data_IF_959083823355
#
_entry.id   IF_959083823355
#
_cell.length_a   1.000
_cell.length_b   1.000
_cell.length_c   1.000
_cell.angle_alpha   90.00
_cell.angle_beta   90.00
_cell.angle_gamma   90.00
#
_symmetry.space_group_name_H-M   'P 1'
#
loop_
_entity.id
_entity.type
_entity.pdbx_description
1 polymer ?
#
# COMPACT_ATOMS: atom_id res chain seq x y z
N UNK A 1 -9.39 -21.02 -0.37
CA UNK A 1 -10.03 -20.00 -0.51
C UNK A 1 -8.20 -18.61 -0.68
N UNK A 2 -8.75 -18.24 -1.75
CA UNK A 2 -7.17 -17.20 -2.42
C UNK A 2 -7.85 -16.00 -1.58
N UNK A 3 -7.44 -15.25 -0.68
CA UNK A 3 -7.78 -13.76 0.33
C UNK A 3 -6.60 -13.13 0.30
N UNK A 4 -6.20 -11.86 0.17
CA UNK A 4 -5.20 -11.34 0.13
C UNK A 4 -5.34 -10.93 1.78
N UNK A 5 -4.16 -10.94 2.59
CA UNK A 5 -3.78 -10.96 3.82
C UNK A 5 -4.26 -9.50 4.10
N UNK A 6 -4.11 -8.64 3.12
CA UNK A 6 -4.10 -7.38 3.46
C UNK A 6 -5.56 -7.12 4.00
N UNK A 7 -6.65 -7.93 3.30
CA UNK A 7 -8.23 -7.28 4.08
C UNK A 7 -8.46 -7.68 5.42
N UNK A 8 -7.84 -8.29 5.63
CA UNK A 8 -7.85 -8.78 7.85
C UNK A 8 -6.84 -7.61 8.26
N UNK A 9 -5.56 -7.90 7.40
CA UNK A 9 -4.96 -6.25 8.26
C UNK A 9 -5.42 -4.68 8.09
N UNK A 10 -6.33 -4.32 7.19
CA UNK A 10 -7.44 -3.19 7.33
C UNK A 10 -8.15 -3.54 8.52
N UNK A 11 -8.80 -4.60 8.85
CA UNK A 11 -9.55 -4.62 9.99
C UNK A 11 -9.19 -4.46 11.11
N UNK A 12 -7.88 -4.29 10.99
CA UNK A 12 -7.40 -4.52 12.47
C UNK A 12 -6.15 -3.52 12.67
N UNK A 13 -6.07 -2.42 11.73
CA UNK A 13 -4.77 -1.00 11.91
C UNK A 13 -5.72 -0.06 11.48
N UNK A 14 -5.44 0.59 11.94
CA UNK A 14 -5.82 2.13 12.03
C UNK A 14 -4.89 2.67 10.97
N UNK A 15 -4.59 2.59 9.75
CA UNK A 15 -4.24 2.93 8.61
C UNK A 15 -5.07 3.56 7.64
N UNK A 16 -5.16 4.74 7.34
CA UNK A 16 -5.83 5.28 5.65
C UNK A 16 -5.00 4.53 4.41
N UNK A 17 -5.65 4.32 4.05
CA UNK A 17 -4.99 3.34 2.53
C UNK A 17 -5.57 4.32 0.91
N UNK A 18 -4.72 5.29 0.15
CA UNK A 18 -5.23 5.68 -0.94
C UNK A 18 -4.62 4.37 -1.75
N UNK A 19 -5.68 4.04 -2.70
CA UNK A 19 -5.56 3.60 -3.90
C UNK A 19 -6.32 3.27 -4.97
N UNK A 20 -5.97 2.90 -6.07
CA UNK A 20 -7.51 2.78 -7.22
C UNK A 20 -8.02 1.74 -7.12
N UNK A 21 -8.53 1.65 -6.02
CA UNK A 21 -9.86 0.65 -5.91
C UNK A 21 -8.61 -0.89 -6.12
N UNK A 22 -9.34 -1.76 -6.31
CA UNK A 22 -9.16 -3.38 -5.81
C UNK A 22 -8.37 -3.77 -7.62
N UNK A 23 -7.28 -4.09 -7.50
CA UNK A 23 -6.32 -4.94 -8.71
C UNK A 23 -7.51 -5.76 -9.66
N UNK A 24 -7.54 -5.32 -11.06
CA UNK A 24 -8.71 -5.62 -11.68
C UNK A 24 -8.89 -7.09 -12.27
N UNK A 25 -8.03 -7.57 -11.50
CA UNK A 25 -7.61 -9.10 -11.58
C UNK A 25 -8.85 -9.71 -10.28
N UNK A 26 -9.19 -9.27 -9.78
CA UNK A 26 -10.10 -9.87 -8.28
C UNK A 26 -11.29 -9.67 -8.38
N UNK A 27 -11.79 -10.19 -7.42
CA UNK A 27 -13.53 -10.34 -7.46
C UNK A 27 -13.68 -8.82 -6.66
N UNK A 28 -14.11 -7.46 -6.89
CA UNK A 28 -14.36 -6.43 -6.75
C UNK A 28 -15.90 -6.41 -5.76
N UNK A 29 -17.03 -7.12 -5.80
CA UNK A 29 -18.09 -7.12 -5.04
C UNK A 29 -17.46 -7.99 -3.71
N UNK A 30 -16.81 -9.09 -4.17
CA UNK A 30 -16.72 -10.14 -3.07
C UNK A 30 -15.72 -9.26 -2.28
N UNK A 31 -14.76 -8.23 -2.89
CA UNK A 31 -13.69 -7.83 -1.50
C UNK A 31 -14.80 -6.33 -1.12
N UNK A 32 -15.29 -5.75 -1.46
CA UNK A 32 -16.48 -5.06 -0.52
C UNK A 32 -17.22 -5.41 0.21
N UNK A 33 -17.53 -6.53 0.33
CA UNK A 33 -18.52 -7.59 0.83
C UNK A 33 -17.65 -7.83 2.29
N UNK A 34 -16.40 -8.40 2.04
CA UNK A 34 -15.34 -8.40 3.03
C UNK A 34 -14.63 -7.40 3.98
N UNK A 35 -14.42 -6.52 3.38
CA UNK A 35 -14.14 -4.89 3.61
C UNK A 35 -15.19 -4.81 4.69
N UNK A 36 -16.45 -4.09 4.51
CA UNK A 36 -17.77 -4.31 5.50
C UNK A 36 -17.26 -5.04 6.51
N UNK A 37 -17.38 -6.65 6.47
CA UNK A 37 -17.55 -7.26 7.59
C UNK A 37 -16.72 -7.67 8.61
N UNK A 38 -15.26 -6.77 7.65
CA UNK A 38 -13.85 -6.41 8.98
C UNK A 38 -14.20 -5.20 9.44
N UNK A 39 -15.38 -3.86 9.17
CA UNK A 39 -15.88 -2.50 9.36
C UNK A 39 -14.66 -2.26 8.99
N UNK A 40 -13.80 -2.07 7.99
CA UNK A 40 -13.38 -1.31 7.02
C UNK A 40 -14.17 0.05 6.88
N UNK A 41 -13.61 1.16 6.70
CA UNK A 41 -14.34 2.32 6.12
C UNK A 41 -14.06 2.06 4.65
N UNK A 42 -15.04 2.27 3.48
CA UNK A 42 -14.74 2.38 2.53
C UNK A 42 -15.49 3.52 1.57
N UNK A 43 -14.81 4.84 0.93
CA UNK A 43 -14.90 5.46 0.49
C UNK A 43 -14.25 5.62 -0.78
N UNK A 44 -15.53 5.98 -2.30
CA UNK A 44 -14.72 6.67 -3.26
C UNK A 44 -14.01 8.27 -3.40
N UNK A 45 -13.32 8.34 -3.75
CA UNK A 45 -12.64 10.09 -3.89
C UNK A 45 -13.01 10.32 -5.36
N UNK A 46 -13.80 11.54 -4.68
CA UNK A 46 -13.92 13.16 -5.89
C UNK A 46 -15.73 13.06 -5.91
N UNK A 47 -16.30 12.81 -7.41
CA UNK A 47 -17.78 13.16 -7.27
C UNK A 47 -18.61 12.41 -7.42
N UNK A 48 -18.10 10.86 -8.10
CA UNK A 48 -19.19 9.57 -7.75
C UNK A 48 -19.13 8.94 -6.98
N UNK A 49 -19.81 8.40 -6.41
CA UNK A 49 -20.05 6.82 -5.44
C UNK A 49 -19.24 5.50 -6.41
N UNK A 50 -19.13 5.49 -7.88
CA UNK A 50 -18.18 4.54 -8.30
C UNK A 50 -17.18 4.02 -7.52
N UNK A 51 -17.05 2.94 -7.63
CA UNK A 51 -15.13 2.39 -7.09
C UNK A 51 -14.90 1.98 -8.74
N UNK A 52 -13.55 2.18 -8.24
CA UNK A 52 -12.37 2.32 -9.33
C UNK A 52 -12.16 0.94 -9.39
N UNK A 53 -11.68 0.22 -10.90
CA UNK A 53 -11.15 -1.02 -11.04
C UNK A 53 -9.64 -1.00 -11.42
N UNK A 54 -9.18 -0.06 -10.67
CA UNK A 54 -7.51 -0.10 -11.13
C UNK A 54 -7.23 0.69 -12.36
N UNK A 55 -7.22 0.03 -13.32
CA UNK A 55 -7.30 0.51 -14.73
C UNK A 55 -8.17 0.93 -15.05
N UNK A 56 -9.46 1.17 -14.71
CA UNK A 56 -10.68 2.28 -15.34
C UNK A 56 -11.40 2.86 -13.91
N UNK A 57 -11.85 4.11 -14.17
CA UNK A 57 -12.82 4.52 -13.47
C UNK A 57 -13.67 4.09 -12.62
N UNK A 58 -14.61 3.48 -13.38
CA UNK A 58 -15.66 2.48 -13.26
C UNK A 58 -15.85 0.88 -12.59
N UNK A 59 -15.78 0.88 -12.14
CA UNK A 59 -15.99 -1.29 -11.86
C UNK A 59 -17.57 -1.48 -12.19
N UNK A 60 -18.57 -0.90 -12.32
CA UNK A 60 -19.63 -1.59 -12.16
C UNK A 60 -20.28 -1.62 -10.41
N UNK A 61 -19.51 -1.35 -9.76
CA UNK A 61 -19.91 -1.47 -8.16
C UNK A 61 -19.76 0.01 -7.36
N UNK A 62 -20.62 0.55 -6.58
CA UNK A 62 -19.92 1.56 -5.77
C UNK A 62 -19.26 1.38 -4.48
N UNK A 63 -18.89 2.33 -4.13
CA UNK A 63 -18.21 2.44 -2.58
C UNK A 63 -19.99 2.42 -1.77
N UNK A 64 -19.34 2.43 -0.72
CA UNK A 64 -20.42 2.51 0.41
C UNK A 64 -20.57 4.14 1.07
N UNK A 65 -19.04 4.45 0.86
CA UNK A 65 -19.39 6.03 1.27
C UNK A 65 -18.44 6.77 -0.25
N UNK A 66 -18.83 7.78 0.18
CA UNK A 66 -17.74 9.01 -0.88
C UNK A 66 -16.84 10.03 0.12
N UNK A 67 -15.90 10.26 -0.25
CA UNK A 67 -14.79 11.50 0.07
C UNK A 67 -15.04 12.71 -1.20
N UNK A 68 -15.62 13.32 -1.59
CA UNK A 68 -15.62 14.43 -2.49
C UNK A 68 -14.03 14.97 -2.85
N UNK A 69 -13.54 15.26 -1.80
CA UNK A 69 -12.01 15.98 -1.67
C UNK A 69 -11.24 15.51 -1.00
N UNK A 70 -10.11 16.18 -0.50
CA UNK A 70 -8.80 15.38 0.17
C UNK A 70 -9.36 16.51 1.95
N UNK A 71 -10.06 17.40 1.79
CA UNK A 71 -10.80 17.89 3.00
C UNK A 71 -11.82 16.70 3.39
N UNK A 72 -12.47 16.65 3.01
CA UNK A 72 -13.46 15.47 3.42
C UNK A 72 -13.12 14.54 3.64
N UNK A 73 -12.11 13.86 2.92
CA UNK A 73 -11.32 12.49 3.16
C UNK A 73 -10.55 12.85 4.55
N UNK A 74 -9.76 13.81 4.90
CA UNK A 74 -9.14 14.53 6.16
C UNK A 74 -10.47 14.83 7.52
N UNK A 75 -11.52 15.14 6.65
CA UNK A 75 -12.33 14.94 7.98
C UNK A 75 -13.33 13.20 8.50
N UNK A 76 -13.03 12.82 7.25
CA UNK A 76 -13.43 10.95 7.69
C UNK A 76 -12.10 10.85 8.51
N UNK A 77 -11.31 10.71 8.45
CA UNK A 77 -9.90 10.43 9.00
C UNK A 77 -10.11 10.52 10.95
N UNK A 78 -10.30 11.97 10.35
CA UNK A 78 -10.03 12.57 11.95
C UNK A 78 -11.43 12.21 12.94
N UNK A 79 -12.60 12.10 12.34
CA UNK A 79 -13.57 11.72 12.79
C UNK A 79 -13.76 9.95 13.40
N UNK A 80 -13.03 9.39 12.55
CA UNK A 80 -12.37 7.77 13.07
C UNK A 80 -11.45 7.94 14.45
N UNK A 81 -10.66 8.93 14.13
CA UNK A 81 -9.42 8.83 15.26
C UNK A 81 -10.24 9.15 16.57
N UNK A 82 -11.21 10.63 16.55
CA UNK A 82 -12.07 10.61 17.89
C UNK A 82 -13.22 9.59 18.06
N UNK A 83 -13.57 8.72 17.78
CA UNK A 83 -14.63 7.75 17.75
C UNK A 83 -13.78 6.36 18.22
N UNK A 84 -12.42 6.76 18.29
CA UNK A 84 -11.32 5.76 18.33
C UNK A 84 -11.28 4.06 17.91
N UNK A 85 -11.91 4.24 16.19
CA UNK A 85 -11.88 3.37 15.29
C UNK A 85 -10.89 2.68 15.28
N UNK A 86 -10.73 1.12 15.04
CA UNK A 86 -9.83 0.26 14.92
C UNK A 86 -9.59 -0.41 13.81
N UNK A 87 -10.71 -0.24 12.82
CA UNK A 87 -10.18 -0.33 11.22
C UNK A 87 -9.48 0.67 10.79
N UNK A 88 -9.09 0.44 9.68
CA UNK A 88 -8.82 1.25 8.81
C UNK A 88 -9.84 1.66 7.70
N UNK A 89 -9.17 2.74 6.53
CA UNK A 89 -9.97 3.42 5.98
C UNK A 89 -9.00 3.42 4.88
N UNK A 90 -10.11 2.89 3.48
CA UNK A 90 -9.85 2.91 1.87
C UNK A 90 -10.29 4.14 1.35
N UNK A 91 -9.86 4.92 0.70
CA UNK A 91 -9.88 5.42 -0.22
C UNK A 91 -9.72 5.05 -1.44
N UNK A 92 -10.14 5.07 -2.23
CA UNK A 92 -10.44 4.19 -3.41
C UNK A 92 -10.53 5.29 -4.47
N UNK A 93 -9.23 5.70 -4.95
CA UNK A 93 -9.35 7.08 -5.76
C UNK A 93 -9.26 7.08 -7.73
N UNK A 94 -10.01 7.05 -8.47
CA UNK A 94 -9.91 6.70 -9.97
C UNK A 94 -8.86 6.91 -10.39
N UNK A 95 -8.39 6.09 -11.57
CA UNK A 95 -7.08 6.82 -12.04
C UNK A 95 -7.75 7.68 -13.02
N UNK A 96 -6.35 8.30 -13.60
CA UNK A 96 -6.57 10.05 -13.82
C UNK A 96 -7.53 9.91 -15.87
N UNK A 97 -8.38 10.38 -15.95
CA UNK A 97 -9.07 9.84 -16.72
C UNK A 97 -8.27 9.70 -18.60
N UNK A 98 -7.85 10.76 -18.88
CA UNK A 98 -6.41 10.67 -19.96
C UNK A 98 -5.54 9.33 -19.85
N UNK A 99 -5.62 8.32 -18.57
CA UNK A 99 -4.96 6.75 -18.61
C UNK A 99 -5.95 5.88 -18.54
N UNK A 100 -7.13 6.38 -17.93
CA UNK A 100 -8.35 5.01 -18.30
C UNK A 100 -8.50 4.12 -19.39
N UNK A 101 -8.21 2.88 -19.02
CA UNK A 101 -8.23 1.72 -20.41
C UNK A 101 -9.80 1.66 -20.60
N UNK A 102 -10.18 1.38 -21.72
CA UNK A 102 -11.09 0.18 -21.63
C UNK A 102 -11.40 -0.92 -21.09
N UNK A 103 -12.45 -1.03 -20.42
CA UNK A 103 -13.03 -2.33 -19.51
C UNK A 103 -13.30 -3.31 -20.53
N UNK A 104 -13.64 -3.49 -21.23
CA UNK A 104 -14.09 -4.75 -22.23
C UNK A 104 -12.53 -5.15 -22.62
N UNK A 105 -11.58 -4.15 -23.02
CA UNK A 105 -10.28 -4.83 -23.51
C UNK A 105 -9.64 -5.52 -22.32
N UNK A 106 -9.25 -4.77 -21.08
CA UNK A 106 -8.64 -5.20 -19.42
C UNK A 106 -9.78 -6.46 -19.27
N UNK A 107 -11.02 -6.39 -19.37
CA UNK A 107 -11.85 -8.34 -19.17
C UNK A 107 -11.19 -9.37 -19.87
N UNK A 108 -11.03 -8.81 -21.35
CA UNK A 108 -10.82 -9.64 -22.34
C UNK A 108 -9.42 -10.31 -22.42
N UNK A 109 -8.42 -9.38 -21.59
CA UNK A 109 -7.68 -9.42 -21.46
C UNK A 109 -6.92 -10.97 -20.33
N UNK A 110 -7.57 -10.37 -19.14
CA UNK A 110 -7.71 -11.06 -17.72
C UNK A 110 -8.69 -12.37 -18.06
N UNK A 111 -9.52 -12.64 -19.14
CA UNK A 111 -10.45 -13.84 -19.29
C UNK A 111 -9.33 -14.81 -19.77
N UNK A 112 -8.39 -14.33 -20.53
CA UNK A 112 -7.96 -14.78 -21.41
C UNK A 112 -6.39 -15.25 -20.84
N UNK A 113 -6.00 -14.38 -19.94
CA UNK A 113 -4.55 -14.99 -19.08
C UNK A 113 -5.03 -16.13 -18.32
N UNK A 114 -6.73 -15.84 -17.44
CA UNK A 114 -7.00 -17.03 -16.66
C UNK A 114 -6.71 -18.06 -17.26
N UNK A 115 -7.51 -18.28 -18.52
CA UNK A 115 -7.53 -19.79 -19.31
C UNK A 115 -5.98 -20.42 -19.22
N UNK A 116 -4.85 -19.30 -19.77
CA UNK A 116 -3.87 -19.62 -19.99
C UNK A 116 -2.94 -19.87 -19.07
N UNK A 117 -2.80 -19.08 -17.59
CA UNK A 117 -2.55 -19.73 -16.54
C UNK A 117 -2.80 -20.98 -15.92
N UNK A 118 -3.73 -21.52 -15.96
CA UNK A 118 -4.99 -22.76 -16.15
C UNK A 118 -4.17 -23.68 -16.44
N UNK A 119 -3.59 -23.60 -18.18
CA UNK A 119 -3.27 -24.69 -19.08
C UNK A 119 -1.72 -24.61 -18.58
N UNK A 120 -1.15 -23.71 -17.95
CA UNK A 120 0.18 -23.93 -17.68
C UNK A 120 0.15 -24.31 -16.06
N UNK A 121 -0.55 -24.69 -15.31
CA UNK A 121 -0.74 -25.17 -13.88
C UNK A 121 -0.17 -23.66 -13.06
N UNK A 122 -0.32 -22.73 -13.41
CA UNK A 122 0.09 -21.48 -12.47
C UNK A 122 -0.80 -21.16 -11.21
N UNK A 123 -0.06 -21.28 -10.54
CA UNK A 123 -0.91 -21.15 -8.88
C UNK A 123 -0.59 -20.33 -7.91
N UNK A 124 -1.31 -20.06 -7.15
CA UNK A 124 -1.13 -18.69 -6.04
C UNK A 124 -0.40 -17.42 -6.33
N UNK A 125 0.32 -17.11 -5.69
CA UNK A 125 1.25 -16.32 -5.77
C UNK A 125 1.44 -15.43 -7.13
N UNK A 126 1.92 -16.47 -8.11
CA UNK A 126 2.55 -16.75 -9.30
C UNK A 126 1.56 -15.83 -10.43
N UNK A 127 0.05 -15.76 -9.84
CA UNK A 127 -1.17 -15.88 -10.86
C UNK A 127 -1.03 -14.27 -11.14
N UNK A 128 -0.80 -13.45 -10.67
CA UNK A 128 -0.84 -12.15 -10.05
C UNK A 128 0.33 -11.77 -10.66
N UNK A 129 1.56 -11.73 -10.98
CA UNK A 129 2.23 -11.53 -12.03
C UNK A 129 1.89 -11.95 -13.53
N UNK A 130 1.42 -13.24 -14.02
CA UNK A 130 1.35 -13.65 -15.00
C UNK A 130 0.01 -12.52 -15.43
N UNK A 131 -1.16 -12.66 -15.14
CA UNK A 131 -1.72 -11.95 -15.71
C UNK A 131 -1.98 -10.19 -15.55
N UNK A 132 -1.09 -9.69 -14.76
CA UNK A 132 -0.23 -8.18 -15.37
C UNK A 132 0.67 -7.86 -16.47
N UNK A 133 1.23 -9.13 -17.14
CA UNK A 133 2.06 -9.18 -17.82
C UNK A 133 1.30 -9.45 -19.41
N UNK A 134 0.24 -10.42 -19.10
CA UNK A 134 -0.66 -10.60 -19.96
C UNK A 134 -1.46 -9.50 -20.29
N UNK A 135 -2.10 -8.56 -19.33
CA UNK A 135 -2.44 -6.91 -19.68
C UNK A 135 -1.65 -6.37 -20.22
N UNK A 136 -0.82 -6.15 -19.81
CA UNK A 136 0.44 -5.36 -20.37
C UNK A 136 0.74 -5.49 -22.09
N UNK A 137 0.77 -7.07 -22.58
CA UNK A 137 0.74 -6.99 -23.48
C UNK A 137 -0.20 -7.15 -24.40
N UNK A 138 -1.32 -6.82 -24.40
CA UNK A 138 -3.15 -7.33 -24.72
C UNK A 138 -2.52 -5.56 -24.81
N UNK A 139 -2.60 -4.43 -24.10
CA UNK A 139 -2.75 -3.17 -23.98
C UNK A 139 -1.41 -2.64 -24.90
N UNK A 140 -0.37 -3.12 -25.28
CA UNK A 140 1.11 -2.80 -25.72
C UNK A 140 1.74 -1.49 -25.20
N UNK A 141 1.61 -1.87 -23.59
CA UNK A 141 1.89 -1.21 -22.95
C UNK A 141 1.45 -0.23 -22.44
N UNK A 142 0.43 0.23 -22.55
CA UNK A 142 -0.28 1.22 -22.09
C UNK A 142 -0.88 1.18 -20.58
N UNK A 143 -0.90 0.19 -20.02
CA UNK A 143 -1.79 -0.83 -18.91
C UNK A 143 -0.08 -0.25 -17.67
N UNK A 144 0.96 -0.19 -18.27
CA UNK A 144 2.11 -0.18 -17.24
C UNK A 144 2.20 1.64 -17.33
N UNK A 145 2.27 2.57 -18.18
CA UNK A 145 1.69 3.67 -18.07
C UNK A 145 0.56 4.12 -17.19
N UNK A 146 -0.93 3.25 -17.51
CA UNK A 146 -1.89 3.45 -16.28
C UNK A 146 -1.49 3.51 -15.01
N UNK A 147 -0.60 2.34 -14.48
CA UNK A 147 0.13 1.97 -13.34
C UNK A 147 0.54 3.03 -12.86
N UNK A 148 1.82 3.12 -13.54
CA UNK A 148 2.51 5.03 -13.34
C UNK A 148 2.04 6.20 -12.77
N UNK A 149 0.42 6.62 -13.79
CA UNK A 149 -0.41 7.22 -13.35
C UNK A 149 -1.15 6.96 -11.94
N UNK A 150 -1.65 6.14 -12.00
CA UNK A 150 -2.39 5.82 -11.19
C UNK A 150 -1.81 6.14 -9.78
N UNK A 151 -0.46 5.54 -9.28
CA UNK A 151 0.83 5.57 -8.53
C UNK A 151 0.58 6.97 -7.84
N UNK A 152 1.42 7.78 -8.96
CA UNK A 152 1.41 9.20 -9.02
C UNK A 152 -0.17 9.81 -8.19
N UNK A 153 -0.72 9.23 -8.94
CA UNK A 153 -2.20 10.63 -8.49
C UNK A 153 -2.56 9.67 -7.15
N UNK A 154 -2.16 8.53 -6.77
CA UNK A 154 -2.33 8.09 -4.97
C UNK A 154 -2.09 9.16 -4.19
N UNK A 155 -0.90 8.58 -4.49
CA UNK A 155 0.53 9.67 -3.97
C UNK A 155 0.35 10.89 -3.77
N UNK A 156 -0.40 11.74 -4.99
CA UNK A 156 -0.37 13.14 -4.61
C UNK A 156 -2.14 13.51 -3.69
N UNK A 157 -3.13 12.58 -4.00
CA UNK A 157 -4.19 12.46 -3.23
C UNK A 157 -3.62 12.45 -1.47
N UNK A 158 -2.92 11.30 -1.37
CA UNK A 158 -2.37 10.60 0.11
C UNK A 158 -2.02 11.99 1.20
N UNK A 159 -1.35 12.33 -0.20
CA UNK A 159 -0.07 13.75 0.44
C UNK A 159 -1.53 15.07 1.06
N UNK A 160 -2.15 15.71 -0.15
CA UNK A 160 -3.15 16.32 0.28
C UNK A 160 -3.87 15.89 1.08
N UNK A 161 -4.44 14.69 1.69
CA UNK A 161 -4.89 14.29 2.77
C UNK A 161 -4.20 14.63 3.58
N UNK A 162 -3.09 14.36 4.03
CA UNK A 162 -2.33 14.37 4.87
C UNK A 162 -1.82 15.80 5.41
N UNK A 163 -1.93 16.97 4.85
CA UNK A 163 -2.00 18.18 5.02
C UNK A 163 -3.40 18.39 5.68
N UNK A 164 -4.14 18.10 4.93
CA UNK A 164 -5.57 18.83 5.42
C UNK A 164 -5.93 18.15 7.13
N UNK A 165 -5.12 16.87 6.96
CA UNK A 165 -5.26 16.16 8.36
C UNK A 165 -4.66 17.14 9.67
N UNK A 166 -3.54 17.33 8.90
CA UNK A 166 -2.43 18.04 10.36
C UNK A 166 -3.42 19.34 10.47
N UNK A 167 -4.31 20.21 9.39
CA UNK A 167 -4.52 21.59 9.65
C UNK A 167 -5.75 21.22 10.54
N UNK A 168 -6.67 20.54 10.79
CA UNK A 168 -7.78 19.70 11.42
C UNK A 168 -7.37 19.49 13.02
N UNK A 169 -6.14 18.86 13.27
CA UNK A 169 -5.53 18.60 14.13
C UNK A 169 -5.19 19.73 14.84
N UNK A 170 -4.61 20.46 14.49
CA UNK A 170 -3.94 21.54 14.83
C UNK A 170 -5.14 22.80 15.26
N UNK A 171 -6.39 23.33 15.04
CA UNK A 171 -7.32 23.31 14.85
C UNK A 171 -8.17 23.14 16.31
N UNK A 172 -7.92 21.64 16.61
CA UNK A 172 -8.22 20.94 18.27
C UNK A 172 -7.52 21.47 18.96
N UNK A 173 -6.42 21.40 18.90
CA UNK A 173 -5.04 22.49 19.75
C UNK A 173 -4.99 23.58 19.79
N UNK A 174 -6.07 24.35 19.16
CA UNK A 174 -5.93 25.73 19.64
C UNK A 174 -6.62 26.20 21.05
N UNK A 175 -7.32 24.80 21.51
CA UNK A 175 -8.00 25.06 23.46
C UNK A 175 -7.20 24.97 23.56
N UNK A 176 -5.65 24.37 23.62
CA UNK A 176 -4.16 24.19 24.11
C UNK A 176 -3.53 25.72 24.05
N UNK A 177 -3.64 26.21 22.95
CA UNK A 177 -2.79 27.55 22.60
C UNK A 177 -2.93 28.45 23.24
N UNK A 178 -4.11 28.91 24.36
CA UNK A 178 -3.95 29.77 25.26
C UNK A 178 -3.36 29.57 26.48
N UNK A 179 -2.09 28.48 26.20
CA UNK A 179 -0.86 28.49 27.24
C UNK A 179 0.15 28.76 26.68
N UNK A 180 0.22 29.71 25.52
CA UNK A 180 1.72 30.16 25.09
C UNK A 180 1.45 31.35 25.64
N UNK A 181 2.80 31.07 27.09
CA UNK A 181 2.95 32.39 27.77
C UNK A 181 2.65 34.09 26.76
N UNK A 182 2.03 34.39 27.57
CA UNK A 182 1.91 35.90 27.47
C UNK A 182 3.61 36.56 27.97
N UNK A 183 4.90 36.38 27.39
CA UNK A 183 5.67 37.09 28.45
C UNK A 183 5.84 38.80 28.28
N UNK A 184 5.08 39.40 28.82
CA UNK A 184 4.73 40.84 28.75
C UNK A 184 6.85 41.06 28.89
N UNK A 185 7.37 41.38 27.63
CA UNK A 185 9.41 42.37 27.62
C UNK A 185 8.83 42.84 25.92
N UNK A 186 8.94 44.08 25.91
CA UNK A 186 9.39 44.62 24.97
C UNK A 186 10.89 44.73 24.07
N UNK A 187 10.80 42.87 23.40
CA UNK A 187 12.32 42.43 22.73
C UNK A 187 12.44 42.55 21.37
N UNK A 188 13.10 43.13 20.73
CA UNK A 188 13.27 43.49 19.21
C UNK A 188 13.03 42.28 18.49
N UNK A 189 12.07 42.30 17.13
CA UNK A 189 12.11 41.97 15.74
C UNK A 189 13.70 41.93 15.34
N UNK A 190 13.99 40.37 15.07
CA UNK A 190 15.08 40.48 14.27
C UNK A 190 14.60 39.16 13.32
N UNK A 191 14.66 39.44 12.35
CA UNK A 191 14.18 38.35 10.90
C UNK A 191 15.40 37.71 10.42
N UNK A 192 15.54 36.48 10.93
CA UNK A 192 15.68 35.13 10.33
C UNK A 192 14.82 34.09 10.92
N UNK A 193 13.71 33.60 10.38
CA UNK A 193 13.68 32.02 10.57
C UNK A 193 13.98 31.27 8.91
N UNK A 194 14.96 31.03 8.47
CA UNK A 194 15.48 30.44 7.74
C UNK A 194 14.29 28.90 7.71
N UNK A 195 13.83 29.07 7.79
CA UNK A 195 12.88 26.86 7.60
C UNK A 195 13.86 26.35 6.86
N UNK A 196 14.60 25.78 7.64
CA UNK A 196 15.40 24.26 7.13
C UNK A 196 14.44 23.12 7.05
N UNK A 197 13.78 22.82 5.72
CA UNK A 197 13.35 21.81 5.54
C UNK A 197 14.14 20.53 5.44
N UNK A 198 14.51 19.62 6.74
CA UNK A 198 15.05 18.26 7.07
C UNK A 198 14.79 17.28 6.35
N UNK A 199 15.15 17.55 4.75
CA UNK A 199 15.49 16.20 4.22
C UNK A 199 16.96 15.73 3.75
N UNK A 200 17.41 14.69 5.09
CA UNK A 200 18.83 13.88 4.44
C UNK A 200 18.32 12.51 5.77
N UNK A 201 18.81 12.31 5.45
CA UNK A 201 19.67 10.85 6.33
C UNK A 201 21.10 11.46 6.60
N UNK A 202 21.36 11.39 7.13
CA UNK A 202 23.11 11.47 7.94
C UNK A 202 24.06 11.55 9.20
N UNK A 203 24.29 10.40 9.68
CA UNK A 203 25.06 10.33 11.01
C UNK A 203 24.17 10.14 12.47
N UNK A 204 24.47 8.86 12.74
CA UNK A 204 24.64 8.91 14.37
C UNK A 204 25.92 9.62 14.62
N UNK A 205 25.54 10.22 15.47
CA UNK A 205 26.78 11.07 17.03
C UNK A 205 25.77 9.91 18.43
N UNK A 206 26.50 9.15 18.59
CA UNK A 206 26.69 8.56 20.47
C UNK A 206 26.32 9.69 21.41
N UNK A 207 25.63 9.34 22.27
CA UNK A 207 25.46 10.03 23.70
C UNK A 207 24.62 10.67 23.67
N UNK A 208 23.30 10.46 24.23
CA UNK A 208 22.72 11.09 25.58
C UNK A 208 21.72 10.02 25.52
N UNK A 209 21.10 9.85 27.04
CA UNK A 209 20.63 8.30 27.89
C UNK A 209 18.96 9.26 27.74
N UNK A 210 17.41 8.57 27.49
CA UNK A 210 16.80 8.72 28.33
C UNK A 210 16.00 9.96 28.36
N UNK A 211 15.10 10.43 27.56
CA UNK A 211 13.94 10.57 27.99
C UNK A 211 12.67 10.23 26.70
N UNK A 212 12.53 9.07 26.56
CA UNK A 212 11.06 8.35 26.54
C UNK A 212 9.95 9.10 27.28
N UNK A 213 9.22 10.55 27.06
CA UNK A 213 8.05 10.37 27.10
C UNK A 213 7.00 9.65 26.44
N UNK A 214 6.30 8.72 27.37
CA UNK A 214 5.58 8.18 26.57
C UNK A 214 4.16 8.56 26.35
N UNK A 215 3.67 10.29 26.36
CA UNK A 215 2.67 10.46 25.38
C UNK A 215 2.68 11.64 24.14
N UNK A 216 3.71 10.93 23.70
CA UNK A 216 4.35 11.89 22.14
C UNK A 216 2.99 10.79 21.42
N UNK A 217 1.63 11.97 21.13
CA UNK A 217 0.86 11.25 20.10
C UNK A 217 1.50 11.76 19.22
N UNK A 218 1.70 10.57 18.01
CA UNK A 218 2.49 10.61 16.93
C UNK A 218 2.81 11.30 15.97
N UNK A 219 3.96 11.98 15.88
CA UNK A 219 3.58 13.13 14.31
C UNK A 219 2.97 11.74 13.02
N UNK A 220 2.34 11.81 12.17
CA UNK A 220 2.13 11.38 10.97
C UNK A 220 2.96 11.54 10.34
N UNK A 221 3.50 9.93 10.35
CA UNK A 221 4.51 9.16 9.34
C UNK A 221 3.22 9.36 8.14
N UNK A 222 3.90 9.82 6.50
CA UNK A 222 3.24 9.77 5.93
C UNK A 222 4.61 8.93 5.00
N UNK A 223 4.59 7.29 4.89
CA UNK A 223 5.54 6.52 4.16
C UNK A 223 4.69 6.35 2.92
N UNK A 224 5.28 6.53 2.08
CA UNK A 224 4.99 6.90 0.62
C UNK A 224 5.89 5.30 0.64
N UNK A 225 4.77 4.11 0.67
CA UNK A 225 5.63 2.84 0.59
C UNK A 225 4.94 1.92 -0.98
N UNK A 226 6.07 1.58 -1.02
CA UNK A 226 5.81 0.78 -2.31
C UNK A 226 6.32 -0.67 -1.52
N UNK A 227 4.92 -1.49 -1.53
CA UNK A 227 4.88 -2.97 -1.40
C UNK A 227 5.90 -3.70 -2.17
N UNK A 228 7.24 -4.02 -2.15
CA UNK A 228 8.22 -5.10 -3.02
C UNK A 228 7.39 -6.62 -2.43
N UNK A 229 6.82 -7.30 -2.94
CA UNK A 229 6.93 -8.37 -2.98
C UNK A 229 8.03 -9.04 -3.77
N UNK A 230 9.32 -9.40 -2.75
CA UNK A 230 10.52 -10.38 -3.25
C UNK A 230 9.74 -11.39 -3.40
N UNK A 231 9.78 -12.55 -4.05
CA UNK A 231 9.86 -13.79 -4.04
C UNK A 231 11.18 -14.00 -4.50
N UNK A 232 12.04 -14.86 -3.71
CA UNK A 232 13.24 -15.16 -3.76
C UNK A 232 13.31 -17.15 -4.22
N UNK A 233 13.44 -17.48 -5.20
CA UNK A 233 13.33 -18.96 -5.40
C UNK A 233 15.02 -19.29 -5.29
N UNK A 234 14.79 -20.31 -4.19
CA UNK A 234 16.19 -20.78 -3.55
C UNK A 234 16.11 -22.02 -4.50
N UNK A 235 16.88 -21.17 -5.52
CA UNK A 235 17.59 -23.07 -6.06
C UNK A 235 18.83 -23.41 -5.28
N UNK A 236 18.67 -24.51 -4.77
CA UNK A 236 19.81 -25.23 -3.78
C UNK A 236 20.35 -26.00 -4.97
N UNK A 237 22.07 -25.58 -5.62
CA UNK A 237 22.91 -25.71 -5.99
C UNK A 237 23.51 -27.55 -5.01
N UNK A 238 23.07 -28.72 -5.11
CA UNK A 238 24.28 -29.52 -4.79
C UNK A 238 24.19 -29.95 -3.19
N UNK A 239 23.70 -30.88 -2.59
CA UNK A 239 23.97 -31.44 -1.73
C UNK A 239 25.55 -32.15 -2.24
N UNK A 240 26.51 -31.54 -1.52
CA UNK A 240 27.52 -32.65 -1.35
C UNK A 240 27.43 -33.08 -0.26
N UNK A 241 26.96 -34.22 0.00
CA UNK A 241 27.26 -35.08 1.36
C UNK A 241 28.85 -35.30 1.47
N UNK A 242 29.32 -34.72 2.46
CA UNK A 242 30.67 -35.16 2.72
C UNK A 242 30.75 -36.69 3.85
N UNK A 243 30.85 -37.35 3.18
CA UNK A 243 31.06 -38.92 3.72
C UNK A 243 32.78 -38.83 4.09
N UNK A 244 33.07 -38.54 5.38
CA UNK A 244 33.84 -38.63 6.03
C UNK A 244 34.16 -39.64 7.02
N UNK A 245 35.00 -40.49 6.70
CA UNK A 245 35.83 -41.36 7.76
C UNK A 245 35.63 -42.53 7.13
N UNK A 246 36.73 -43.91 7.29
CA UNK A 246 37.33 -45.00 6.79
C UNK A 246 37.16 -46.48 7.79
N UNK A 247 36.59 -47.58 7.19
CA UNK A 247 36.86 -48.98 8.32
C UNK A 247 36.62 -49.75 7.35
N UNK A 248 37.65 -50.70 6.63
CA UNK A 248 38.76 -51.46 6.82
C UNK A 248 37.73 -52.54 6.38
N UNK A 249 38.35 -53.49 5.57
CA UNK A 249 38.54 -54.61 4.83
C UNK A 249 37.56 -55.86 4.62
N UNK A 250 37.74 -55.90 3.28
CA UNK A 250 37.80 -57.70 3.22
C UNK A 250 37.71 -57.65 1.80
N UNK A 251 38.28 -58.05 0.95
CA UNK A 251 39.03 -59.66 0.26
C UNK A 251 38.13 -59.58 -1.35
N UNK A 252 38.70 -59.93 -1.89
CA UNK A 252 38.25 -61.14 -3.18
C UNK A 252 38.33 -60.41 -4.66
N UNK A 253 39.50 -60.99 -5.01
CA UNK A 253 39.41 -61.64 -6.38
C UNK A 253 39.08 -60.32 -7.97
N UNK A 254 40.44 -60.02 -8.65
CA UNK A 254 40.13 -59.82 -10.02
C UNK A 254 39.81 -60.90 -10.69
N UNK A 255 39.99 -60.52 -12.09
CA UNK A 255 39.22 -59.31 -13.03
C UNK A 255 38.47 -60.23 -14.13
N UNK A 256 38.07 -59.21 -15.14
CA UNK A 256 37.82 -59.41 -16.61
C UNK A 256 36.93 -58.42 -17.35
N UNK A 257 37.31 -57.49 -18.23
CA UNK A 257 36.82 -57.40 -19.49
C UNK A 257 35.26 -57.60 -20.21
N UNK A 258 34.33 -56.68 -20.30
CA UNK A 258 34.50 -56.08 -21.78
C UNK A 258 33.42 -55.05 -21.61
#
# INVERSE_FOLDING_TARGET
MDVSADLTELGRSKTLVVCSGVKSILDIGRTLEFLETQGVTVCSFGESNDFPAFYTTRSGYRAPNRASDALHAAQILYAAHNIHLSSGIVIAVPVPEEYAMNSGIIETAIKNALVEANKQDIRGKEVTPFLLAAVSAATGGASLDANIALIKNNAKVGADIAVQFQKLRNVDNLENAFNIGFSKSPGKCTTNSSRRFHTSCAMRIKGEENMINNDSEGDVLVIGGANVDRTYRVTEESFQVLKSGPESEAKGLSPLSQ
#
